data_IF_672471834926
#
_entry.id   IF_672471834926
#
_cell.length_a   1.000
_cell.length_b   1.000
_cell.length_c   1.000
_cell.angle_alpha   90.00
_cell.angle_beta   90.00
_cell.angle_gamma   90.00
#
_symmetry.space_group_name_H-M   'P 1'
#
loop_
_entity.id
_entity.type
_entity.pdbx_description
1 polymer ?
#
# COMPACT_ATOMS: atom_id res chain seq x y z
N UNK A 1 -9.06 -0.52 19.33
CA UNK A 1 -8.96 -1.18 17.64
C UNK A 1 -7.46 -1.12 17.68
N UNK A 2 -6.97 -1.80 17.35
CA UNK A 2 -5.06 -1.94 17.34
C UNK A 2 -4.84 -1.90 15.50
N UNK A 3 -3.64 -1.46 15.21
CA UNK A 3 -3.47 -0.84 14.10
C UNK A 3 -3.34 -2.24 13.13
N UNK A 4 -3.04 -3.36 13.63
CA UNK A 4 -3.45 -4.58 12.34
C UNK A 4 -4.51 -4.85 11.97
N UNK A 5 -5.94 -5.23 13.29
CA UNK A 5 -7.27 -4.72 13.16
C UNK A 5 -7.61 -3.88 12.14
N UNK A 6 -7.49 -2.40 11.95
CA UNK A 6 -7.70 -1.47 11.09
C UNK A 6 -6.98 -2.10 9.64
N UNK A 7 -5.95 -2.26 9.12
CA UNK A 7 -5.31 -3.13 8.76
C UNK A 7 -5.82 -3.79 7.65
N UNK A 8 -6.38 -5.01 8.51
CA UNK A 8 -7.21 -6.16 8.21
C UNK A 8 -8.41 -5.23 7.79
N UNK A 9 -9.06 -4.58 8.46
CA UNK A 9 -10.83 -3.84 7.97
C UNK A 9 -10.28 -3.23 6.89
N UNK A 10 -9.37 -2.38 6.35
CA UNK A 10 -9.05 -1.61 5.12
C UNK A 10 -9.07 -2.48 3.89
N UNK A 11 -8.30 -3.65 4.13
CA UNK A 11 -7.84 -4.44 2.83
C UNK A 11 -9.37 -5.11 2.75
N UNK A 12 -9.71 -5.62 3.69
CA UNK A 12 -11.25 -6.41 3.76
C UNK A 12 -12.46 -5.55 2.86
N UNK A 13 -12.34 -4.39 3.14
CA UNK A 13 -13.44 -3.33 2.74
C UNK A 13 -12.92 -2.87 0.79
N UNK A 14 -11.50 -2.82 1.06
CA UNK A 14 -11.11 -2.45 -0.46
C UNK A 14 -10.68 -3.64 -1.41
N UNK A 15 -11.03 -4.57 -0.73
CA UNK A 15 -10.68 -5.65 -2.18
C UNK A 15 -11.40 -6.74 -1.56
N UNK A 16 -12.33 -6.77 -0.83
CA UNK A 16 -13.36 -7.77 -0.35
C UNK A 16 -12.95 -8.72 0.21
N UNK A 17 -13.96 -9.62 1.40
CA UNK A 17 -13.16 -10.74 2.01
C UNK A 17 -12.51 -11.86 1.18
N UNK A 18 -11.81 -12.30 1.99
CA UNK A 18 -11.34 -13.66 1.12
C UNK A 18 -10.65 -13.05 -0.25
N UNK A 19 -9.70 -11.68 -0.70
CA UNK A 19 -8.92 -11.45 -1.25
C UNK A 19 -7.85 -12.56 -1.83
N UNK A 20 -7.33 -12.48 -2.82
CA UNK A 20 -6.52 -13.08 -3.53
C UNK A 20 -5.18 -12.10 -2.89
N UNK A 21 -3.87 -13.07 -2.91
CA UNK A 21 -2.58 -12.27 -2.58
C UNK A 21 -1.28 -11.74 -3.52
N UNK A 22 -2.58 -11.97 -4.65
CA UNK A 22 -2.06 -11.48 -5.84
C UNK A 22 -3.01 -9.71 -6.40
N UNK A 23 -4.51 -9.81 -5.69
CA UNK A 23 -5.22 -8.93 -5.13
C UNK A 23 -4.50 -7.46 -4.67
N UNK A 24 -3.90 -7.94 -3.98
CA UNK A 24 -3.07 -7.07 -2.42
C UNK A 24 -2.21 -6.31 -2.77
N UNK A 25 -1.02 -7.58 -3.54
CA UNK A 25 0.19 -7.08 -4.57
C UNK A 25 -0.40 -5.73 -5.41
N UNK A 26 -1.23 -5.93 -6.37
CA UNK A 26 -2.18 -5.23 -7.33
C UNK A 26 -2.52 -3.91 -6.81
N UNK A 27 -2.79 -3.63 -5.73
CA UNK A 27 -3.47 -2.78 -5.17
C UNK A 27 -2.40 -1.58 -4.13
N UNK A 28 -1.21 -2.31 -3.47
CA UNK A 28 -0.08 -1.70 -3.10
C UNK A 28 0.51 -1.73 -3.40
N UNK A 29 0.72 -1.50 -4.96
CA UNK A 29 1.46 -1.78 -6.31
C UNK A 29 1.05 0.17 -7.10
N UNK A 30 -0.60 -0.23 -6.98
CA UNK A 30 -1.09 0.83 -7.83
C UNK A 30 -1.34 2.32 -6.85
N UNK A 31 -1.58 2.00 -5.67
CA UNK A 31 -1.30 2.99 -4.69
C UNK A 31 0.02 3.56 -4.10
N UNK A 32 1.47 3.07 -4.18
CA UNK A 32 2.49 3.52 -4.39
C UNK A 32 3.46 4.05 -5.16
N UNK A 33 3.22 2.82 -6.33
CA UNK A 33 3.78 2.95 -7.49
C UNK A 33 3.62 3.94 -8.80
N UNK A 34 2.00 3.80 -8.69
CA UNK A 34 0.93 4.37 -9.46
C UNK A 34 0.73 3.29 -10.85
N UNK A 35 1.50 2.11 -10.69
CA UNK A 35 1.03 1.02 -11.71
C UNK A 35 1.39 -0.08 -11.39
N UNK A 36 0.25 -1.17 -11.92
CA UNK A 36 0.60 -2.15 -11.88
C UNK A 36 1.33 -2.93 -11.68
N UNK A 37 2.03 -3.97 -10.79
CA UNK A 37 3.30 -4.76 -11.10
C UNK A 37 3.82 -5.66 -12.36
N UNK A 38 4.79 -5.56 -13.02
CA UNK A 38 5.00 -6.85 -13.79
C UNK A 38 5.00 -7.99 -13.76
N UNK A 39 4.93 -8.90 -14.52
CA UNK A 39 5.18 -10.85 -14.37
C UNK A 39 6.19 -10.76 -13.15
N UNK A 40 7.07 -10.42 -12.77
CA UNK A 40 8.07 -10.95 -12.09
C UNK A 40 7.90 -10.15 -10.80
N UNK A 41 7.85 -8.68 -11.17
CA UNK A 41 7.42 -8.16 -9.26
C UNK A 41 6.43 -8.86 -8.59
N UNK A 42 5.14 -9.25 -9.37
CA UNK A 42 4.27 -9.55 -8.48
C UNK A 42 4.44 -11.53 -8.14
N UNK A 43 5.10 -12.11 -9.05
CA UNK A 43 5.65 -13.39 -8.81
C UNK A 43 6.17 -13.34 -7.70
N UNK A 44 7.53 -12.11 -7.48
CA UNK A 44 7.97 -12.21 -6.26
C UNK A 44 7.25 -11.84 -5.16
N UNK A 45 6.53 -10.64 -5.05
CA UNK A 45 5.97 -10.27 -3.93
C UNK A 45 4.70 -11.32 -3.59
N UNK A 46 4.13 -12.03 -4.08
CA UNK A 46 2.84 -13.26 -3.79
C UNK A 46 3.60 -14.35 -3.28
N UNK A 47 5.37 -14.63 -3.96
CA UNK A 47 6.52 -15.48 -3.73
C UNK A 47 6.50 -15.67 -1.70
N UNK A 48 6.52 -14.24 -1.07
CA UNK A 48 6.98 -13.78 0.16
C UNK A 48 6.04 -14.14 1.12
N UNK A 49 4.64 -13.96 0.65
CA UNK A 49 3.17 -14.04 0.94
C UNK A 49 2.89 -16.18 0.63
N UNK A 50 3.26 -16.56 -0.22
CA UNK A 50 2.68 -17.88 0.29
C UNK A 50 3.88 -18.58 0.83
N UNK A 51 4.99 -17.87 0.94
CA UNK A 51 6.18 -18.82 1.72
C UNK A 51 6.23 -18.40 3.34
N UNK A 52 5.23 -17.17 3.84
CA UNK A 52 4.94 -17.08 5.15
C UNK A 52 6.47 -16.00 5.57
N UNK A 53 6.98 -15.26 4.33
CA UNK A 53 7.75 -14.72 5.43
C UNK A 53 7.14 -12.79 5.60
N UNK A 54 6.13 -12.76 4.54
CA UNK A 54 5.02 -11.82 4.99
C UNK A 54 3.61 -12.27 4.79
N UNK A 55 2.76 -12.03 6.08
CA UNK A 55 1.13 -12.28 5.76
C UNK A 55 1.10 -10.79 5.34
N UNK A 56 -0.44 -10.92 4.94
CA UNK A 56 -1.04 -9.83 4.07
C UNK A 56 -1.10 -8.54 4.57
N UNK A 57 -1.03 -8.67 6.32
CA UNK A 57 -1.14 -7.14 7.07
C UNK A 57 0.39 -6.92 7.42
N UNK A 58 1.22 -7.63 7.75
CA UNK A 58 2.78 -7.24 7.63
C UNK A 58 3.08 -6.86 6.47
N UNK A 59 2.91 -7.24 4.79
CA UNK A 59 3.03 -6.49 4.25
C UNK A 59 2.42 -5.11 3.75
N UNK A 60 1.44 -5.33 4.15
CA UNK A 60 0.64 -3.62 3.95
C UNK A 60 0.97 -2.98 4.77
N UNK A 61 1.53 -3.19 6.11
CA UNK A 61 2.24 -2.89 7.31
C UNK A 61 3.48 -2.05 6.30
N UNK A 62 4.32 -2.90 6.22
CA UNK A 62 5.65 -2.34 5.33
C UNK A 62 5.56 -1.44 3.91
N UNK A 63 4.75 -1.50 3.54
CA UNK A 63 4.20 -0.82 2.20
C UNK A 63 3.92 0.95 3.11
N UNK A 64 3.24 1.12 3.90
CA UNK A 64 3.16 2.34 4.83
C UNK A 64 3.97 2.93 5.28
N UNK A 65 5.35 2.19 5.38
CA UNK A 65 6.91 2.84 5.71
C UNK A 65 7.69 3.31 4.44
N UNK A 66 6.99 3.17 3.54
CA UNK A 66 8.06 3.20 2.40
C UNK A 66 8.08 4.74 2.31
N UNK A 67 9.12 5.46 1.57
CA UNK A 67 9.20 6.47 1.17
C UNK A 67 8.55 7.22 0.01
N UNK A 68 7.64 6.16 -0.77
CA UNK A 68 7.14 6.56 -1.69
C UNK A 68 5.89 7.17 -1.13
N UNK A 69 5.48 6.71 0.31
CA UNK A 69 4.26 7.46 0.33
C UNK A 69 4.42 9.18 0.88
N UNK A 70 5.33 9.55 0.97
CA UNK A 70 6.35 10.79 1.62
C UNK A 70 6.16 11.32 -0.04
N UNK A 71 7.03 10.89 -0.73
CA UNK A 71 7.11 11.85 -2.49
C UNK A 71 6.04 11.29 -2.59
N UNK A 72 4.79 10.73 -2.89
CA UNK A 72 2.97 10.52 -3.48
C UNK A 72 2.45 11.58 -3.10
N UNK A 73 2.54 12.68 -1.70
CA UNK A 73 1.93 13.25 -1.36
C UNK A 73 2.67 14.62 -1.49
N UNK A 74 3.87 14.43 -2.17
CA UNK A 74 5.20 15.93 -2.20
C UNK A 74 5.06 16.14 -0.71
N UNK A 75 5.53 15.33 0.24
CA UNK A 75 5.97 15.82 1.72
C UNK A 75 6.81 16.94 1.90
N UNK A 76 7.96 17.28 0.88
CA UNK A 76 8.93 18.27 1.29
C UNK A 76 7.88 19.53 0.58
N UNK A 77 7.76 19.12 -0.73
CA UNK A 77 6.55 20.54 -0.99
C UNK A 77 5.98 21.31 -0.10
N UNK A 78 4.93 20.39 0.52
CA UNK A 78 4.29 20.58 1.69
C UNK A 78 4.67 21.25 3.08
N UNK A 79 5.87 20.69 3.35
CA UNK A 79 6.65 21.15 4.41
C UNK A 79 7.63 22.54 3.91
N UNK A 80 7.23 22.94 2.87
CA UNK A 80 8.04 24.33 2.65
C UNK A 80 7.13 25.32 2.42
N UNK A 81 6.19 25.13 1.50
CA UNK A 81 5.42 25.92 0.81
C UNK A 81 3.79 26.02 2.06
N UNK A 82 3.62 24.75 2.42
CA UNK A 82 2.40 24.53 2.94
C UNK A 82 1.16 23.83 2.17
N UNK A 83 -0.29 24.15 2.59
CA UNK A 83 -1.03 24.07 1.91
C UNK A 83 -1.97 25.22 0.91
N UNK A 84 -1.94 25.13 -0.21
CA UNK A 84 -2.33 26.52 -0.92
C UNK A 84 -3.77 26.96 -0.82
N UNK A 85 -3.98 27.66 -0.23
CA UNK A 85 -5.17 28.17 -0.21
C UNK A 85 -5.73 28.65 -1.40
N UNK A 86 -7.14 27.53 -2.01
CA UNK A 86 -7.76 27.88 -3.49
C UNK A 86 -9.08 28.44 -2.85
N UNK A 87 -9.62 29.55 -3.10
CA UNK A 87 -10.96 30.28 -2.98
C UNK A 87 -11.60 29.01 -3.97
N UNK A 88 -12.98 29.23 -3.49
CA UNK A 88 -13.84 28.48 -4.58
C UNK A 88 -15.14 29.67 -4.84
#
# INVERSE_FOLDING_TARGET
>A
MALPDLMSLALDTRLGPGYSRSAEVDLLFRNLVGRAPDSQELAYWVGTLERGEFTAISLAQMATDLELNALNINLIGLAQDGLPYLPV
#
